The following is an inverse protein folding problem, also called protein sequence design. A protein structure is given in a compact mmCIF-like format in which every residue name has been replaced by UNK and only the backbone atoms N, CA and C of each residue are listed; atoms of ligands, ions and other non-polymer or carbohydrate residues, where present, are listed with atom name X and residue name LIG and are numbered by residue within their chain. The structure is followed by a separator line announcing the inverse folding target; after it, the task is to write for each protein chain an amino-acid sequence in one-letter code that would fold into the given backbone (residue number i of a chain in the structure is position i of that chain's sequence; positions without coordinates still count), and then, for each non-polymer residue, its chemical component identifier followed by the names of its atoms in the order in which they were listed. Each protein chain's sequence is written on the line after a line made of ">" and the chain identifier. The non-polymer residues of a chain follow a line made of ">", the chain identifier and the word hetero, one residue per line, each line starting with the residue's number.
data_IF_630142820321
#
_entry.id   IF_630142820321
#
_cell.length_a   1.000
_cell.length_b   1.000
_cell.length_c   1.000
_cell.angle_alpha   90.00
_cell.angle_beta   90.00
_cell.angle_gamma   90.00
#
_symmetry.space_group_name_H-M   'P 1'
#
loop_
_entity.id
_entity.type
_entity.pdbx_description
1 polymer ?
#
# COMPACT_ATOMS: atom_id res chain seq x y z
N UNK A 1 -2.69 37.35 -18.00
CA UNK A 1 -2.72 36.06 -18.66
C UNK A 1 -1.39 35.21 -18.29
N UNK A 2 -0.63 34.59 -17.73
CA UNK A 2 0.99 33.99 -18.02
C UNK A 2 0.07 32.70 -18.88
N UNK A 3 0.57 33.21 -20.19
CA UNK A 3 0.80 31.84 -20.91
C UNK A 3 1.78 30.69 -20.45
N UNK A 4 1.76 29.46 -19.82
CA UNK A 4 2.37 28.69 -19.43
C UNK A 4 2.82 27.74 -20.72
N UNK A 5 3.81 27.96 -20.83
CA UNK A 5 4.95 26.99 -22.33
C UNK A 5 4.80 26.29 -21.44
N UNK A 6 5.10 24.79 -22.66
CA UNK A 6 5.22 23.55 -22.15
C UNK A 6 6.75 23.21 -21.77
N UNK A 7 7.80 23.89 -22.11
CA UNK A 7 9.03 23.89 -21.20
C UNK A 7 8.92 24.52 -19.48
N UNK A 8 8.36 25.24 -19.71
CA UNK A 8 7.96 26.04 -17.75
C UNK A 8 7.16 24.62 -17.96
N UNK A 9 6.62 24.01 -17.85
CA UNK A 9 5.72 22.90 -17.63
C UNK A 9 6.56 21.78 -17.33
N UNK A 10 7.05 21.30 -18.19
CA UNK A 10 8.54 20.51 -17.90
C UNK A 10 9.18 20.63 -16.90
N UNK A 11 9.96 21.76 -16.67
CA UNK A 11 10.69 22.71 -15.31
C UNK A 11 10.00 22.23 -14.03
N UNK A 12 8.18 22.72 -13.94
CA UNK A 12 7.62 22.44 -13.10
C UNK A 12 7.48 20.88 -12.49
N UNK A 13 7.57 20.00 -13.66
CA UNK A 13 7.35 18.59 -13.04
C UNK A 13 8.78 17.91 -13.04
N UNK A 14 10.03 18.50 -13.57
CA UNK A 14 11.04 18.25 -12.72
C UNK A 14 11.20 18.64 -11.38
N UNK A 15 10.85 19.65 -11.36
CA UNK A 15 11.25 20.12 -9.71
C UNK A 15 10.41 19.62 -8.64
N UNK A 16 8.91 19.19 -8.86
CA UNK A 16 7.97 18.78 -7.80
C UNK A 16 8.47 17.31 -8.21
N UNK A 17 8.98 16.38 -9.11
CA UNK A 17 9.86 15.46 -8.68
C UNK A 17 10.88 15.01 -7.85
N UNK A 18 12.13 16.39 -8.07
CA UNK A 18 12.72 16.46 -7.49
C UNK A 18 12.78 17.32 -5.32
N UNK A 19 11.58 17.16 -5.72
CA UNK A 19 10.99 18.19 -4.51
C UNK A 19 10.73 17.17 -3.22
N UNK A 20 9.72 16.05 -3.83
CA UNK A 20 9.40 15.23 -3.62
C UNK A 20 10.29 14.29 -2.82
N UNK A 21 11.38 13.93 -4.27
CA UNK A 21 12.37 13.14 -3.37
C UNK A 21 13.44 13.56 -2.75
N UNK A 22 13.58 14.44 -2.29
CA UNK A 22 14.43 15.55 -1.19
C UNK A 22 13.20 15.64 0.22
N UNK A 23 12.37 15.82 0.01
CA UNK A 23 11.59 15.32 1.38
C UNK A 23 11.31 14.28 1.83
N UNK A 24 11.43 13.13 0.95
CA UNK A 24 10.69 12.28 1.16
C UNK A 24 12.45 11.32 1.84
N UNK A 25 13.59 12.02 1.54
CA UNK A 25 15.27 11.55 1.86
C UNK A 25 15.46 12.36 2.94
N UNK A 26 15.12 13.24 3.11
CA UNK A 26 15.25 14.19 4.40
C UNK A 26 14.65 13.83 5.77
N UNK A 27 12.95 13.27 5.66
CA UNK A 27 12.11 12.31 6.04
C UNK A 27 13.04 11.08 6.68
N UNK A 28 13.29 10.45 5.74
CA UNK A 28 14.22 9.01 6.46
C UNK A 28 16.03 9.35 7.15
N UNK A 29 16.31 10.64 6.75
CA UNK A 29 17.39 10.88 7.16
C UNK A 29 17.16 11.47 8.94
N UNK A 30 16.50 12.05 9.25
CA UNK A 30 15.85 12.61 10.29
C UNK A 30 15.34 11.19 11.18
N UNK A 31 14.58 10.32 10.56
CA UNK A 31 14.29 8.95 11.11
C UNK A 31 15.19 7.63 11.49
N UNK A 32 16.53 8.26 10.84
CA UNK A 32 17.54 7.42 10.65
C UNK A 32 18.53 7.76 11.74
N UNK A 33 18.70 9.11 12.06
CA UNK A 33 19.31 9.42 13.66
C UNK A 33 18.68 8.87 15.05
N UNK A 34 17.84 8.12 14.63
CA UNK A 34 17.28 7.69 15.80
C UNK A 34 17.41 6.09 15.66
N UNK A 35 17.79 5.88 15.20
CA UNK A 35 17.89 4.16 15.26
C UNK A 35 18.80 3.39 16.12
N UNK A 36 19.81 4.58 16.72
CA UNK A 36 20.20 3.96 18.47
C UNK A 36 19.67 4.24 19.32
N UNK A 37 18.38 5.26 19.37
CA UNK A 37 18.30 6.21 20.51
C UNK A 37 17.61 4.80 21.28
N UNK A 38 17.62 5.24 22.90
CA UNK A 38 17.43 3.99 24.26
C UNK A 38 16.04 3.50 23.87
N UNK A 39 15.78 2.34 24.20
CA UNK A 39 14.85 1.66 23.95
C UNK A 39 13.67 2.37 25.29
N UNK A 40 12.66 3.12 24.87
CA UNK A 40 11.43 3.68 25.78
C UNK A 40 11.65 2.83 27.22
N UNK A 41 11.28 3.14 28.35
CA UNK A 41 11.59 2.47 29.71
C UNK A 41 9.96 1.36 29.56
N UNK A 42 9.11 1.51 29.00
CA UNK A 42 7.28 0.87 28.73
C UNK A 42 7.86 -0.16 27.71
N UNK A 43 8.91 -0.17 26.97
CA UNK A 43 8.96 -0.77 26.12
C UNK A 43 10.25 -2.06 26.39
N UNK A 44 11.19 -1.75 27.17
CA UNK A 44 12.03 -2.40 27.94
C UNK A 44 12.16 -3.92 27.50
N UNK A 45 10.59 -4.52 27.81
CA UNK A 45 10.89 -5.71 27.61
C UNK A 45 10.48 -6.61 26.73
N UNK A 46 9.78 -5.69 25.51
CA UNK A 46 10.18 -6.10 23.68
C UNK A 46 11.09 -6.90 23.15
N UNK A 47 12.55 -6.28 23.68
CA UNK A 47 13.70 -6.46 22.74
C UNK A 47 14.57 -6.94 24.32
N UNK A 48 15.66 -7.84 24.12
CA UNK A 48 16.46 -8.16 25.19
C UNK A 48 17.97 -7.12 23.89
N UNK A 49 19.12 -6.70 24.87
CA UNK A 49 20.08 -5.75 24.27
C UNK A 49 20.41 -6.19 23.04
N UNK A 50 20.57 -7.68 22.43
CA UNK A 50 21.03 -8.53 21.12
C UNK A 50 20.27 -8.09 20.32
N UNK A 51 18.87 -8.48 20.59
CA UNK A 51 17.35 -8.59 19.54
C UNK A 51 17.14 -7.09 19.39
N UNK A 52 17.57 -6.00 20.49
CA UNK A 52 17.35 -4.56 19.86
C UNK A 52 18.90 -4.26 19.17
N UNK A 53 20.08 -4.60 19.31
CA UNK A 53 20.90 -4.69 18.07
C UNK A 53 20.56 -4.90 16.90
N UNK A 54 19.94 -6.33 16.91
CA UNK A 54 19.45 -6.86 15.32
C UNK A 54 18.42 -6.07 14.61
N UNK A 55 17.32 -5.64 15.25
CA UNK A 55 16.39 -4.62 15.08
C UNK A 55 16.89 -3.25 14.45
N UNK A 56 18.18 -2.43 14.84
CA UNK A 56 18.63 -1.45 14.21
C UNK A 56 19.46 -1.81 13.17
N UNK A 57 20.22 -2.61 13.31
CA UNK A 57 21.23 -2.76 12.12
C UNK A 57 20.15 -3.21 10.66
N UNK A 58 19.17 -4.19 11.12
CA UNK A 58 17.96 -4.42 10.02
C UNK A 58 17.44 -3.16 9.66
N UNK A 59 17.35 -2.14 10.21
CA UNK A 59 16.39 -0.65 10.15
C UNK A 59 17.59 -0.14 9.05
N UNK A 60 19.03 0.00 9.99
CA UNK A 60 19.73 0.67 8.82
C UNK A 60 20.16 0.03 7.21
N UNK A 61 20.25 -1.67 7.41
CA UNK A 61 20.57 -1.56 6.09
C UNK A 61 19.16 -1.53 5.25
N UNK A 62 18.12 -1.72 5.73
CA UNK A 62 16.83 -1.46 5.16
C UNK A 62 16.75 -0.11 4.22
N UNK A 63 17.36 1.04 5.29
CA UNK A 63 17.43 2.18 4.85
C UNK A 63 18.61 2.68 3.92
N UNK A 64 19.84 2.23 4.08
CA UNK A 64 21.12 2.13 3.18
C UNK A 64 20.19 1.85 1.44
N UNK A 65 19.64 0.68 1.71
CA UNK A 65 19.15 -0.23 1.03
C UNK A 65 17.92 0.95 -0.66
N UNK A 66 17.34 1.44 0.24
CA UNK A 66 16.06 2.11 0.12
C UNK A 66 16.81 3.48 -0.42
N UNK A 67 17.78 3.89 -0.01
CA UNK A 67 18.64 5.15 -0.75
C UNK A 67 19.11 5.06 -1.91
N UNK A 68 19.72 3.33 -1.60
CA UNK A 68 20.18 3.27 -3.75
C UNK A 68 18.92 3.20 -4.34
N UNK A 69 17.96 1.98 -3.77
CA UNK A 69 16.58 1.87 -5.13
C UNK A 69 15.96 3.40 -5.36
N UNK A 70 15.84 3.98 -4.73
CA UNK A 70 15.21 5.78 -4.66
C UNK A 70 15.98 6.32 -5.54
N UNK A 71 17.51 6.38 -5.31
CA UNK A 71 18.14 7.24 -6.35
C UNK A 71 18.23 6.49 -7.65
N UNK A 72 18.48 5.63 -7.49
CA UNK A 72 18.07 4.90 -8.92
C UNK A 72 17.02 5.14 -9.81
N UNK A 73 15.98 5.07 -9.02
CA UNK A 73 14.48 5.45 -9.57
C UNK A 73 14.57 7.11 -10.17
N UNK A 74 15.15 7.56 -8.91
CA UNK A 74 15.15 9.24 -9.83
C UNK A 74 15.90 9.25 -10.92
N UNK A 75 17.34 9.00 -10.86
CA UNK A 75 17.64 8.92 -11.77
C UNK A 75 17.14 8.04 -13.23
N UNK A 76 16.62 7.40 -13.37
CA UNK A 76 15.89 6.50 -14.42
C UNK A 76 15.14 7.47 -14.86
N UNK A 77 14.17 7.64 -13.74
CA UNK A 77 12.65 9.05 -14.09
C UNK A 77 13.29 10.53 -14.82
N UNK A 78 14.37 11.08 -14.33
CA UNK A 78 14.92 12.03 -14.77
C UNK A 78 16.03 12.03 -16.15
N UNK A 79 16.41 10.53 -16.55
CA UNK A 79 16.80 10.32 -17.63
C UNK A 79 15.84 10.20 -18.58
N UNK A 80 14.32 9.76 -18.16
CA UNK A 80 13.41 9.48 -18.99
C UNK A 80 12.95 10.45 -19.90
N UNK A 81 12.82 11.36 -18.58
CA UNK A 81 12.39 13.07 -19.07
C UNK A 81 13.11 13.24 -19.50
N UNK A 82 13.86 13.89 -19.52
CA UNK A 82 15.39 14.79 -20.52
C UNK A 82 15.89 14.17 -21.80
N UNK A 83 15.86 12.83 -22.05
CA UNK A 83 16.08 11.95 -23.54
C UNK A 83 14.77 11.99 -23.82
N UNK A 84 13.27 12.48 -23.83
CA UNK A 84 12.64 12.39 -24.37
C UNK A 84 11.81 10.82 -24.55
N UNK A 85 11.77 9.98 -23.27
CA UNK A 85 11.42 8.93 -22.94
C UNK A 85 9.77 8.27 -23.39
N UNK A 86 9.66 9.34 -22.44
CA UNK A 86 7.99 8.58 -22.84
C UNK A 86 7.84 9.09 -24.79
N UNK A 87 7.84 10.24 -25.39
CA UNK A 87 7.95 9.92 -26.60
C UNK A 87 8.16 9.07 -27.60
N UNK A 88 9.75 8.52 -27.05
CA UNK A 88 10.02 7.14 -27.35
C UNK A 88 8.73 6.12 -27.16
N UNK A 89 8.67 5.69 -26.36
CA UNK A 89 7.46 4.93 -25.62
C UNK A 89 6.03 5.28 -26.31
N UNK A 90 5.78 6.27 -27.00
CA UNK A 90 4.63 6.82 -27.41
C UNK A 90 4.69 6.47 -29.02
N UNK A 91 6.04 6.39 -29.44
CA UNK A 91 6.24 6.47 -31.10
C UNK A 91 6.68 4.77 -31.23
N UNK A 92 6.73 4.23 -30.59
CA UNK A 92 6.71 2.51 -30.52
C UNK A 92 4.97 2.04 -30.38
N UNK A 93 4.23 2.83 -29.43
CA UNK A 93 3.09 1.93 -29.01
C UNK A 93 2.10 2.74 -30.51
N UNK A 94 2.17 3.73 -30.98
CA UNK A 94 1.46 4.38 -32.12
C UNK A 94 2.49 3.46 -33.91
N UNK A 95 3.51 3.24 -33.46
CA UNK A 95 3.90 2.19 -34.52
C UNK A 95 3.30 0.73 -34.59
N UNK A 96 2.63 0.24 -33.49
CA UNK A 96 2.10 -0.86 -33.45
C UNK A 96 0.20 -0.76 -33.99
N UNK A 97 -0.34 0.61 -33.90
CA UNK A 97 -2.11 0.57 -33.72
C UNK A 97 -2.07 2.08 -34.27
N UNK A 98 -3.12 2.50 -34.75
CA UNK A 98 -3.89 3.76 -34.67
C UNK A 98 -4.80 3.92 -33.80
N UNK A 99 -5.13 2.92 -33.27
CA UNK A 99 -6.58 2.52 -31.78
C UNK A 99 -5.60 3.38 -30.83
N UNK A 100 -6.39 4.39 -30.43
CA UNK A 100 -5.95 4.81 -29.46
C UNK A 100 -5.87 4.04 -27.68
N UNK A 101 -7.33 3.05 -27.63
CA UNK A 101 -7.32 2.22 -26.78
C UNK A 101 -5.84 0.93 -26.55
N UNK A 102 -5.46 1.12 -27.66
CA UNK A 102 -4.23 0.01 -27.85
C UNK A 102 -3.11 0.52 -27.59
N UNK A 103 -2.72 1.67 -28.27
CA UNK A 103 -1.87 2.56 -28.12
C UNK A 103 -1.46 2.83 -26.79
N UNK A 104 -2.62 3.26 -25.88
CA UNK A 104 -2.40 3.15 -24.43
C UNK A 104 -2.19 2.04 -23.52
N UNK A 105 -2.74 1.18 -23.96
CA UNK A 105 -2.41 -0.15 -23.50
C UNK A 105 -1.02 -0.94 -23.53
N UNK A 106 -0.32 -0.20 -24.76
CA UNK A 106 1.17 -0.65 -25.36
C UNK A 106 1.84 0.42 -24.61
N UNK A 107 1.61 1.18 -24.51
CA UNK A 107 2.20 3.09 -24.18
C UNK A 107 2.33 2.15 -22.13
N UNK A 108 1.52 1.95 -21.85
CA UNK A 108 1.31 1.29 -20.02
C UNK A 108 2.20 0.09 -19.85
N UNK A 109 1.42 -0.40 -20.69
CA UNK A 109 2.25 -1.85 -20.82
C UNK A 109 3.61 -1.58 -20.83
N UNK A 110 4.55 -1.16 -21.69
CA UNK A 110 5.92 -1.59 -22.19
C UNK A 110 6.74 -0.66 -20.74
N UNK A 111 5.92 0.62 -20.53
CA UNK A 111 6.72 0.92 -19.45
C UNK A 111 6.58 0.19 -17.77
N UNK A 112 5.48 0.12 -17.73
CA UNK A 112 5.23 -0.95 -16.75
C UNK A 112 5.93 -2.33 -16.70
N UNK A 113 5.97 -3.09 -17.68
CA UNK A 113 7.49 -4.03 -17.46
C UNK A 113 8.34 -3.67 -17.52
N UNK A 114 8.94 -2.73 -18.29
CA UNK A 114 10.49 -2.64 -18.32
C UNK A 114 10.86 -1.86 -17.25
N UNK A 115 10.04 -1.18 -16.43
CA UNK A 115 10.00 -0.72 -14.96
C UNK A 115 10.28 -2.04 -13.98
N UNK A 116 9.53 -2.64 -14.22
CA UNK A 116 9.51 -3.78 -13.39
C UNK A 116 10.69 -4.81 -13.29
N UNK A 117 11.41 -5.11 -15.09
CA UNK A 117 12.37 -5.55 -14.98
C UNK A 117 13.39 -5.07 -14.49
N UNK A 118 13.55 -3.50 -14.67
CA UNK A 118 14.60 -2.87 -14.64
C UNK A 118 14.93 -2.68 -12.31
N UNK A 119 13.63 -2.88 -12.06
CA UNK A 119 13.84 -2.97 -10.38
C UNK A 119 13.33 -4.49 -10.08
N UNK A 120 13.52 -5.40 -10.67
CA UNK A 120 13.79 -6.91 -10.39
C UNK A 120 14.84 -7.44 -9.89
N UNK A 121 15.85 -6.77 -10.37
CA UNK A 121 17.26 -7.31 -9.22
C UNK A 121 16.82 -6.69 -8.11
N UNK A 122 16.27 -5.22 -7.41
CA UNK A 122 16.63 -4.98 -6.06
C UNK A 122 15.34 -5.81 -5.82
N UNK A 123 14.07 -6.41 -5.84
CA UNK A 123 13.33 -6.95 -5.42
C UNK A 123 13.80 -7.84 -5.26
N UNK A 124 14.41 -8.81 -5.53
CA UNK A 124 15.40 -10.24 -5.57
C UNK A 124 16.55 -9.70 -4.49
N UNK A 125 17.28 -9.21 -4.38
CA UNK A 125 18.32 -8.35 -3.77
C UNK A 125 17.92 -8.21 -1.82
N UNK A 126 16.48 -7.24 -1.49
CA UNK A 126 15.68 -7.55 -1.14
C UNK A 126 15.34 -8.48 -0.15
N UNK A 127 14.57 -9.52 -0.63
CA UNK A 127 13.93 -11.06 -0.47
C UNK A 127 14.99 -11.78 -0.01
N UNK A 128 16.07 -11.98 -1.30
CA UNK A 128 16.67 -13.30 -0.67
C UNK A 128 18.52 -12.92 -0.19
N UNK A 129 18.36 -11.38 0.26
CA UNK A 129 19.29 -11.35 0.83
C UNK A 129 19.28 -10.33 2.03
N UNK A 130 18.31 -9.27 1.95
CA UNK A 130 18.38 -8.88 3.37
C UNK A 130 17.39 -9.69 4.24
N UNK A 131 15.81 -9.89 3.90
CA UNK A 131 15.29 -10.82 4.56
C UNK A 131 15.39 -11.55 4.75
N UNK A 132 16.18 -12.31 3.77
CA UNK A 132 17.10 -14.05 3.89
C UNK A 132 17.63 -14.02 5.45
N UNK A 133 18.77 -12.60 5.34
CA UNK A 133 19.70 -12.56 6.53
C UNK A 133 18.76 -12.26 7.90
N UNK A 134 17.79 -11.56 7.98
CA UNK A 134 17.55 -11.29 9.14
C UNK A 134 16.15 -12.57 9.59
N UNK A 135 15.77 -13.40 8.83
CA UNK A 135 15.10 -14.63 8.96
C UNK A 135 13.90 -14.41 8.74
N UNK A 136 13.28 -13.69 7.78
CA UNK A 136 12.05 -13.44 7.49
C UNK A 136 11.73 -14.04 5.96
N UNK A 137 12.79 -14.07 5.43
CA UNK A 137 12.24 -14.83 3.98
C UNK A 137 12.04 -16.25 4.54
N UNK A 138 10.94 -17.23 3.75
CA UNK A 138 10.65 -18.12 3.33
C UNK A 138 10.04 -18.54 1.69
N UNK A 139 10.17 -17.67 0.99
CA UNK A 139 10.18 -17.19 -0.48
C UNK A 139 10.92 -18.27 -0.84
N UNK A 140 10.66 -19.32 -1.90
CA UNK A 140 11.49 -19.79 -2.73
C UNK A 140 12.03 -19.12 -3.83
N UNK A 141 13.19 -18.87 -5.14
CA UNK A 141 12.82 -18.74 -6.10
C UNK A 141 11.88 -18.74 -6.91
N UNK A 142 11.15 -20.05 -7.26
CA UNK A 142 10.49 -20.58 -7.58
C UNK A 142 8.97 -20.10 -7.83
N UNK A 143 8.36 -19.28 -6.44
CA UNK A 143 7.35 -18.81 -5.40
C UNK A 143 7.54 -17.35 -6.05
N UNK A 144 8.74 -16.67 -5.88
CA UNK A 144 8.91 -15.50 -6.39
C UNK A 144 9.02 -15.26 -8.07
N UNK A 145 8.80 -16.08 -8.53
CA UNK A 145 8.86 -16.24 -10.11
C UNK A 145 7.69 -16.32 -10.78
N UNK A 146 7.18 -17.53 -9.97
CA UNK A 146 5.40 -17.29 -10.44
C UNK A 146 4.77 -16.34 -9.47
N UNK A 147 4.71 -16.07 -8.54
CA UNK A 147 4.08 -14.28 -7.98
C UNK A 147 4.72 -13.49 -9.06
N UNK A 148 5.33 -13.09 -9.50
CA UNK A 148 5.66 -12.24 -10.58
C UNK A 148 4.74 -12.37 -11.89
N UNK A 149 5.22 -13.87 -12.64
CA UNK A 149 4.27 -13.92 -13.62
C UNK A 149 2.34 -14.09 -13.59
N UNK A 150 2.04 -14.43 -12.24
CA UNK A 150 0.80 -14.07 -11.72
C UNK A 150 -0.01 -12.86 -11.63
N UNK A 151 1.32 -11.72 -11.35
CA UNK A 151 1.21 -10.58 -10.92
C UNK A 151 0.77 -9.84 -12.16
N UNK A 152 1.81 -9.80 -13.44
CA UNK A 152 1.62 -9.49 -14.45
C UNK A 152 0.55 -9.87 -15.21
N UNK A 153 0.30 -11.16 -14.94
CA UNK A 153 -0.77 -11.67 -15.51
C UNK A 153 -2.32 -10.86 -15.05
N UNK A 154 -2.40 -10.78 -13.80
CA UNK A 154 -3.58 -9.62 -13.18
C UNK A 154 -3.42 -8.33 -13.14
N UNK A 155 -2.06 -8.01 -13.75
CA UNK A 155 -2.26 -6.51 -14.36
C UNK A 155 -2.70 -6.03 -15.71
N UNK A 156 -2.17 -6.97 -16.69
CA UNK A 156 -3.05 -6.92 -17.83
C UNK A 156 -4.24 -7.39 -18.19
N UNK A 157 -4.64 -8.14 -17.14
CA UNK A 157 -6.39 -8.34 -17.54
C UNK A 157 -7.32 -7.47 -16.70
N UNK A 158 -6.78 -7.60 -15.40
CA UNK A 158 -7.56 -6.28 -14.65
C UNK A 158 -7.06 -5.56 -14.74
N UNK A 159 -5.60 -4.08 -14.89
CA UNK A 159 -5.29 -3.05 -14.79
C UNK A 159 -5.80 -2.77 -16.57
N UNK A 160 -5.39 -3.70 -17.38
CA UNK A 160 -5.25 -3.17 -18.76
C UNK A 160 -6.94 -3.01 -18.96
N UNK A 161 -7.96 -4.26 -18.37
CA UNK A 161 -9.01 -3.86 -18.89
C UNK A 161 -9.69 -2.68 -18.05
N UNK A 162 -9.66 -2.20 -17.19
CA UNK A 162 -10.02 -1.24 -16.68
C UNK A 162 -9.61 0.42 -17.37
N UNK A 163 -8.10 0.22 -17.50
CA UNK A 163 -7.50 1.36 -18.64
C UNK A 163 -8.58 1.60 -19.57
N UNK A 164 -8.21 0.23 -20.70
CA UNK A 164 -9.13 -0.10 -21.82
C UNK A 164 -10.57 0.93 -21.72
N UNK A 165 -11.23 0.66 -21.23
CA UNK A 165 -12.63 0.92 -20.29
C UNK A 165 -12.67 2.74 -20.19
N UNK A 166 -12.06 3.25 -19.64
CA UNK A 166 -11.65 4.74 -18.91
C UNK A 166 -11.28 4.88 -20.23
N UNK A 167 -10.36 4.93 -21.02
CA UNK A 167 -9.69 5.25 -22.49
C UNK A 167 -10.74 5.54 -23.86
N UNK A 168 -11.88 4.18 -23.51
CA UNK A 168 -13.09 4.26 -24.67
C UNK A 168 -13.93 5.00 -24.16
N UNK A 169 -14.29 5.85 -22.65
CA UNK A 169 -14.75 6.08 -21.90
C UNK A 169 -14.71 7.96 -22.71
N UNK A 170 -13.06 7.85 -22.45
CA UNK A 170 -12.76 9.46 -22.68
C UNK A 170 -13.09 9.41 -24.58
N UNK A 171 -12.64 8.60 -25.41
CA UNK A 171 -12.82 8.88 -26.81
C UNK A 171 -14.47 9.44 -26.63
N UNK A 172 -15.94 8.25 -26.15
CA UNK A 172 -16.70 8.20 -26.93
C UNK A 172 -17.37 9.96 -25.59
N UNK A 173 -17.06 9.85 -24.36
CA UNK A 173 -17.68 10.91 -23.79
C UNK A 173 -16.87 12.35 -23.74
N UNK A 174 -15.94 12.50 -24.31
CA UNK A 174 -14.50 13.65 -24.35
C UNK A 174 -14.36 14.41 -22.51
N UNK A 175 -14.78 15.42 -22.57
CA UNK A 175 -14.58 15.95 -21.01
C UNK A 175 -15.83 15.18 -19.89
N UNK A 176 -16.59 14.59 -20.23
CA UNK A 176 -17.65 13.77 -19.43
C UNK A 176 -17.24 12.61 -19.15
N UNK A 177 -15.88 11.83 -19.63
CA UNK A 177 -15.54 10.54 -19.48
C UNK A 177 -15.68 10.35 -17.90
N UNK A 178 -14.98 11.31 -16.70
CA UNK A 178 -14.89 11.26 -15.64
C UNK A 178 -15.58 10.58 -15.07
N UNK A 179 -17.28 10.78 -14.97
CA UNK A 179 -18.40 10.57 -14.31
C UNK A 179 -18.42 8.84 -14.24
N UNK A 180 -18.40 8.09 -15.89
CA UNK A 180 -18.09 6.92 -16.28
C UNK A 180 -17.31 6.06 -15.45
N UNK A 181 -16.25 6.64 -15.49
CA UNK A 181 -14.88 6.06 -14.99
C UNK A 181 -14.91 6.39 -13.45
N UNK A 182 -15.39 7.31 -12.90
CA UNK A 182 -15.73 7.27 -11.60
C UNK A 182 -16.83 5.85 -11.22
N UNK A 183 -17.39 6.03 -11.71
CA UNK A 183 -18.85 4.85 -11.70
C UNK A 183 -18.33 3.92 -11.50
N UNK A 184 -16.97 3.16 -12.66
CA UNK A 184 -16.55 2.35 -13.02
C UNK A 184 -15.46 1.75 -12.08
N UNK A 185 -14.45 2.61 -11.67
CA UNK A 185 -13.85 2.41 -10.59
C UNK A 185 -14.50 2.06 -9.00
N UNK A 186 -15.52 3.02 -8.85
CA UNK A 186 -16.09 2.97 -7.48
C UNK A 186 -16.63 1.90 -7.38
N UNK A 187 -17.49 1.33 -8.53
CA UNK A 187 -18.13 -0.10 -8.56
C UNK A 187 -16.89 -1.28 -8.35
N UNK A 188 -15.64 -1.33 -9.12
CA UNK A 188 -14.70 -2.33 -8.68
C UNK A 188 -14.14 -2.00 -7.59
N UNK A 189 -14.13 -1.15 -7.10
CA UNK A 189 -13.66 -0.64 -5.78
C UNK A 189 -14.51 -1.32 -4.51
N UNK A 190 -15.67 -1.19 -4.41
CA UNK A 190 -16.32 -2.24 -3.90
C UNK A 190 -16.24 -3.29 -4.11
N UNK A 191 -16.74 -4.28 -5.28
CA UNK A 191 -16.46 -5.50 -6.12
C UNK A 191 -14.66 -5.83 -5.06
N UNK A 192 -14.01 -5.25 -5.47
CA UNK A 192 -12.98 -6.13 -4.75
C UNK A 192 -12.47 -5.89 -3.38
N UNK A 193 -13.09 -4.71 -2.65
CA UNK A 193 -12.84 -4.83 -1.32
C UNK A 193 -13.38 -5.82 -0.82
N UNK A 194 -15.45 -6.23 -1.22
CA UNK A 194 -16.04 -7.20 -0.84
C UNK A 194 -15.13 -9.18 -1.27
N UNK A 195 -14.79 -8.86 -2.42
CA UNK A 195 -14.54 -10.97 -2.38
C UNK A 195 -13.20 -10.54 -3.19
N UNK A 196 -12.40 -9.52 -2.76
CA UNK A 196 -10.57 -10.05 -2.34
C UNK A 196 -9.85 -10.76 -1.70
N UNK A 197 -9.87 -11.68 -0.80
CA UNK A 197 -10.21 -12.66 0.12
C UNK A 197 -10.64 -13.75 -0.37
N UNK A 198 -11.88 -13.81 -1.39
CA UNK A 198 -12.53 -14.99 -2.10
C UNK A 198 -11.89 -15.30 -3.33
N UNK A 199 -11.67 -13.95 -4.13
CA UNK A 199 -11.21 -14.35 -5.60
C UNK A 199 -9.69 -14.08 -5.76
N UNK A 200 -8.51 -12.81 -4.71
CA UNK A 200 -7.54 -12.48 -5.06
C UNK A 200 -6.71 -13.10 -4.22
N UNK A 201 -6.56 -13.34 -2.97
CA UNK A 201 -6.29 -14.53 -2.21
C UNK A 201 -5.38 -15.52 -2.60
N UNK A 202 -6.91 -16.54 -3.03
CA UNK A 202 -6.47 -17.79 -3.45
C UNK A 202 -5.32 -18.19 -4.61
N UNK A 203 -4.83 -16.91 -5.28
CA UNK A 203 -4.31 -17.14 -6.17
C UNK A 203 -2.80 -17.49 -6.36
N UNK A 204 -2.66 -17.10 -4.64
CA UNK A 204 -1.35 -16.80 -3.95
C UNK A 204 -1.23 -17.50 -2.71
N UNK A 205 -2.35 -17.78 -1.91
CA UNK A 205 -2.00 -18.38 -0.67
C UNK A 205 -3.12 -19.20 -0.80
N UNK A 206 -3.05 -20.66 0.03
CA UNK A 206 -4.00 -21.32 0.37
C UNK A 206 -4.67 -21.18 1.34
N UNK A 207 -6.22 -21.24 1.48
CA UNK A 207 -6.91 -21.05 2.94
C UNK A 207 -7.53 -22.18 3.27
N UNK A 208 -7.40 -21.90 4.25
CA UNK A 208 -8.30 -23.18 5.14
C UNK A 208 -9.62 -22.39 6.07
N UNK A 209 -10.54 -23.20 6.49
CA UNK A 209 -11.10 -22.91 7.42
C UNK A 209 -10.35 -22.94 9.42
N UNK A 210 -10.24 -22.08 10.38
CA UNK A 210 -9.99 -22.33 11.38
C UNK A 210 -10.18 -23.74 11.95
N UNK A 211 -9.33 -24.71 12.21
CA UNK A 211 -9.77 -25.70 13.12
C UNK A 211 -10.87 -25.93 13.88
N UNK A 212 -11.31 -26.66 14.12
CA UNK A 212 -12.56 -26.45 15.67
C UNK A 212 -11.15 -27.14 16.76
N UNK A 213 -11.32 -26.24 17.78
CA UNK A 213 -10.69 -26.37 18.91
C UNK A 213 -11.06 -25.06 20.02
N UNK A 214 -10.09 -24.97 21.16
CA UNK A 214 -9.79 -23.94 22.25
C UNK A 214 -10.00 -22.18 21.69
N UNK A 215 -8.83 -22.13 20.52
CA UNK A 215 -9.08 -20.73 19.87
C UNK A 215 -9.99 -20.43 19.15
N UNK A 216 -11.13 -20.90 18.23
CA UNK A 216 -12.01 -20.95 17.82
C UNK A 216 -13.07 -20.76 18.12
N UNK A 217 -13.21 -21.70 19.56
CA UNK A 217 -14.31 -21.62 20.71
C UNK A 217 -14.16 -20.16 21.38
N UNK A 218 -12.99 -19.69 21.59
CA UNK A 218 -12.78 -18.34 22.10
C UNK A 218 -13.32 -17.17 20.98
N UNK A 219 -13.00 -17.48 20.12
CA UNK A 219 -13.37 -16.36 19.12
C UNK A 219 -14.42 -16.13 18.76
N UNK A 220 -15.60 -17.59 18.52
CA UNK A 220 -16.94 -17.62 18.80
C UNK A 220 -17.42 -17.43 20.10
N UNK A 221 -17.10 -17.34 21.05
CA UNK A 221 -17.21 -16.98 22.18
C UNK A 221 -17.84 -15.00 22.36
N UNK A 222 -16.20 -14.60 22.00
CA UNK A 222 -16.04 -13.35 21.76
C UNK A 222 -16.90 -12.53 20.71
N UNK A 223 -17.32 -13.12 19.98
CA UNK A 223 -17.94 -12.43 18.35
C UNK A 223 -19.37 -13.07 19.23
N UNK A 224 -19.89 -13.82 19.73
CA UNK A 224 -21.52 -13.66 20.37
C UNK A 224 -22.02 -12.47 21.08
N UNK A 225 -20.45 -12.81 22.04
CA UNK A 225 -20.76 -11.32 22.95
C UNK A 225 -21.12 -10.38 22.64
N UNK A 226 -20.20 -9.75 21.81
CA UNK A 226 -20.46 -8.46 21.06
C UNK A 226 -21.81 -8.39 20.04
N UNK A 227 -21.97 -9.13 19.59
CA UNK A 227 -22.89 -9.40 18.36
C UNK A 227 -22.57 -9.30 17.29
N UNK A 228 -21.26 -9.73 16.71
CA UNK A 228 -20.85 -9.90 15.68
C UNK A 228 -21.02 -11.12 15.21
N UNK A 229 -21.77 -11.32 13.91
CA UNK A 229 -22.06 -12.78 12.87
C UNK A 229 -20.87 -13.24 12.65
N UNK A 230 -20.15 -14.16 13.33
CA UNK A 230 -18.78 -14.36 12.08
C UNK A 230 -18.96 -16.07 11.53
N UNK A 231 -19.29 -15.36 10.50
CA UNK A 231 -19.84 -17.05 9.40
C UNK A 231 -18.27 -18.03 9.31
N UNK A 232 -17.51 -16.91 9.17
CA UNK A 232 -16.08 -17.55 8.21
C UNK A 232 -14.67 -17.11 8.99
N UNK A 233 -13.98 -17.74 9.57
CA UNK A 233 -12.94 -17.66 10.45
C UNK A 233 -11.86 -18.62 9.14
N UNK A 234 -10.62 -18.09 8.77
CA UNK A 234 -9.74 -18.52 7.84
C UNK A 234 -8.04 -18.64 8.23
N UNK A 235 -7.54 -19.24 8.13
CA UNK A 235 -6.07 -19.53 8.21
C UNK A 235 -5.56 -19.58 7.22
N UNK A 236 -4.59 -18.51 6.43
CA UNK A 236 -3.57 -18.71 5.62
C UNK A 236 -2.38 -19.01 5.63
N UNK A 237 -1.82 -19.97 4.55
CA UNK A 237 -0.40 -20.12 4.83
C UNK A 237 0.37 -18.88 4.32
N UNK A 238 0.49 -18.08 5.20
CA UNK A 238 1.58 -16.73 5.17
C UNK A 238 3.12 -16.69 5.17
N UNK A 239 3.26 -18.35 5.94
CA UNK A 239 4.44 -18.91 6.55
C UNK A 239 5.35 -19.04 5.17
N UNK A 240 4.63 -19.05 3.48
CA UNK A 240 5.19 -19.94 2.33
C UNK A 240 5.86 -18.85 2.19
N UNK A 241 5.74 -17.20 2.31
CA UNK A 241 7.05 -16.48 2.01
C UNK A 241 7.34 -15.61 3.15
N UNK A 242 6.70 -15.68 4.39
CA UNK A 242 7.49 -14.63 5.79
C UNK A 242 6.66 -15.44 6.84
N UNK A 243 8.29 -14.89 7.75
CA UNK A 243 7.85 -15.43 8.99
C UNK A 243 6.94 -14.35 9.53
N UNK A 244 6.80 -13.22 9.37
CA UNK A 244 6.15 -11.92 9.87
C UNK A 244 4.49 -12.40 10.08
N UNK A 245 3.57 -11.98 11.23
CA UNK A 245 2.53 -12.51 11.62
C UNK A 245 1.47 -11.29 11.21
N UNK A 246 0.57 -11.65 11.00
CA UNK A 246 -0.63 -10.49 10.04
C UNK A 246 -1.85 -11.33 10.42
N UNK A 247 -2.99 -10.23 10.72
CA UNK A 247 -4.47 -10.50 10.67
C UNK A 247 -5.30 -9.75 9.99
N UNK A 248 -6.13 -10.09 9.17
CA UNK A 248 -7.49 -8.69 8.58
C UNK A 248 -8.45 -9.29 8.83
N UNK A 249 -9.69 -8.15 8.63
CA UNK A 249 -10.76 -8.28 8.06
C UNK A 249 -10.68 -7.70 6.73
N UNK A 250 -12.50 -8.77 6.56
CA UNK A 250 -12.54 -8.21 4.86
C UNK A 250 -13.83 -8.66 4.55
N UNK A 251 -14.43 -7.95 3.67
CA UNK A 251 -15.99 -8.21 3.17
C UNK A 251 -16.86 -7.40 4.21
N UNK A 252 -18.80 -7.21 3.20
CA UNK A 252 -19.16 -6.60 4.10
C UNK A 252 -20.28 -7.58 4.07
N UNK A 253 -21.46 -7.44 4.57
CA UNK A 253 -22.65 -8.44 4.93
C UNK A 253 -22.44 -9.25 5.13
N UNK A 254 -22.98 -10.78 4.59
CA UNK A 254 -22.67 -12.28 4.39
C UNK A 254 -21.31 -12.83 4.01
N UNK A 255 -20.15 -11.54 3.36
CA UNK A 255 -19.02 -11.92 2.38
C UNK A 255 -18.17 -11.65 4.02
N UNK A 256 -18.46 -11.31 5.50
CA UNK A 256 -17.79 -11.06 6.36
C UNK A 256 -17.01 -12.15 6.51
N UNK A 257 -15.34 -11.93 6.75
CA UNK A 257 -14.37 -12.74 6.86
C UNK A 257 -13.38 -12.57 7.54
N UNK A 258 -12.71 -13.01 8.43
CA UNK A 258 -11.61 -13.00 9.35
C UNK A 258 -10.64 -14.02 8.97
N UNK A 259 -9.22 -13.49 8.65
CA UNK A 259 -7.80 -14.08 7.97
C UNK A 259 -7.05 -14.11 9.01
N UNK A 260 -6.45 -15.18 9.28
CA UNK A 260 -5.48 -15.17 9.56
C UNK A 260 -4.35 -16.01 9.61
N UNK A 261 -3.00 -14.96 9.38
CA UNK A 261 -1.96 -16.02 9.22
C UNK A 261 -1.19 -16.91 10.20
N UNK A 262 -0.76 -17.91 9.45
CA UNK A 262 -0.85 -19.27 10.44
C UNK A 262 0.72 -18.75 11.15
N UNK A 263 1.30 -18.10 10.26
CA UNK A 263 2.39 -17.02 11.87
C UNK A 263 2.09 -16.38 13.08
N UNK A 264 0.43 -15.36 12.71
CA UNK A 264 0.28 -15.06 14.03
C UNK A 264 -0.60 -16.16 14.70
N UNK A 265 -0.98 -17.66 14.58
CA UNK A 265 -1.49 -18.50 15.07
C UNK A 265 -0.66 -19.75 16.00
N UNK A 266 0.07 -19.03 15.11
CA UNK A 266 2.06 -20.20 15.90
C UNK A 266 2.45 -19.31 17.01
N UNK A 267 2.81 -17.61 16.55
CA UNK A 267 3.40 -16.82 17.49
C UNK A 267 2.57 -16.00 18.93
N UNK A 268 1.57 -16.09 18.79
CA UNK A 268 0.50 -15.20 20.01
C UNK A 268 -0.30 -16.68 20.63
N UNK A 269 -0.31 -16.09 21.62
CA UNK A 269 -1.32 -16.87 23.01
C UNK A 269 -2.59 -16.88 21.99
N UNK A 270 -3.75 -17.50 22.74
CA UNK A 270 -5.18 -17.91 22.17
C UNK A 270 -5.62 -16.25 22.57
N UNK A 271 -5.39 -15.62 23.76
CA UNK A 271 -6.00 -14.58 24.38
C UNK A 271 -5.19 -13.68 23.86
N UNK A 272 -4.10 -13.42 23.57
CA UNK A 272 -3.29 -12.47 22.25
C UNK A 272 -4.19 -12.62 21.04
N UNK A 273 -4.37 -13.94 20.45
CA UNK A 273 -5.19 -13.46 19.52
C UNK A 273 -6.34 -13.41 19.62
N UNK A 274 -7.42 -13.36 20.14
CA UNK A 274 -8.74 -12.63 20.75
C UNK A 274 -8.65 -11.40 20.92
N UNK A 275 -7.79 -10.89 21.45
CA UNK A 275 -7.73 -9.49 21.61
C UNK A 275 -7.76 -8.61 20.03
N UNK A 276 -6.36 -9.26 19.72
CA UNK A 276 -6.19 -8.48 18.07
C UNK A 276 -7.51 -8.90 16.84
N UNK A 277 -7.96 -9.80 17.45
CA UNK A 277 -9.57 -10.13 16.59
C UNK A 277 -10.49 -9.04 17.29
N UNK A 278 -10.88 -8.81 18.40
CA UNK A 278 -11.86 -7.75 18.87
C UNK A 278 -10.93 -6.22 18.61
N UNK A 279 -9.61 -6.05 18.36
CA UNK A 279 -9.02 -4.69 17.90
C UNK A 279 -9.50 -4.90 16.12
N UNK A 280 -9.77 -5.72 15.41
CA UNK A 280 -10.29 -5.92 13.94
C UNK A 280 -12.00 -5.51 14.06
N UNK A 281 -12.40 -6.58 14.70
CA UNK A 281 -13.80 -6.00 14.89
C UNK A 281 -14.16 -4.59 15.80
N UNK A 282 -13.81 -3.98 15.99
CA UNK A 282 -13.60 -2.87 16.89
C UNK A 282 -13.46 -1.82 15.34
N UNK A 283 -12.70 -1.98 14.42
CA UNK A 283 -12.47 -1.45 12.79
C UNK A 283 -14.13 -1.37 12.46
N UNK A 284 -14.55 -2.66 12.50
CA UNK A 284 -15.68 -2.94 11.81
C UNK A 284 -16.90 -2.22 12.27
N UNK A 285 -17.16 -2.28 13.85
CA UNK A 285 -18.38 -1.72 14.40
C UNK A 285 -18.04 -0.28 14.91
N UNK A 286 -17.07 0.43 14.39
CA UNK A 286 -17.07 1.75 14.66
C UNK A 286 -16.95 2.44 12.90
N UNK A 287 -17.37 1.18 11.66
CA UNK A 287 -17.63 1.56 10.76
C UNK A 287 -16.13 2.36 9.76
N UNK A 288 -15.03 1.89 10.69
CA UNK A 288 -13.91 2.82 9.57
C UNK A 288 -13.64 2.34 8.43
N UNK A 289 -13.89 0.79 8.02
CA UNK A 289 -13.93 0.14 6.68
C UNK A 289 -14.27 1.34 5.74
N UNK A 290 -15.83 1.56 6.03
CA UNK A 290 -16.70 2.37 4.86
C UNK A 290 -16.38 3.83 5.24
N UNK A 291 -15.77 4.53 6.32
CA UNK A 291 -15.63 5.78 5.92
C UNK A 291 -14.49 6.01 5.00
N UNK A 292 -13.20 4.84 5.29
CA UNK A 292 -12.29 4.68 4.04
C UNK A 292 -12.84 4.70 2.58
N UNK A 293 -13.19 3.42 2.93
CA UNK A 293 -14.13 3.53 1.34
C UNK A 293 -14.06 4.71 0.83
N UNK A 294 -15.84 5.30 1.25
CA UNK A 294 -16.01 6.71 0.91
C UNK A 294 -15.53 7.68 0.54
N UNK A 295 -14.22 8.03 1.35
CA UNK A 295 -13.21 8.76 1.58
C UNK A 295 -12.41 8.27 0.37
N UNK A 296 -12.22 7.70 0.02
CA UNK A 296 -11.55 6.72 -1.48
C UNK A 296 -12.40 7.36 -2.47
N UNK A 297 -13.83 6.86 -2.47
CA UNK A 297 -14.79 6.81 -3.40
C UNK A 297 -14.55 8.63 -4.27
N UNK A 298 -15.13 9.45 -3.09
CA UNK A 298 -15.36 10.63 -2.98
C UNK A 298 -13.73 11.41 -3.55
N UNK A 299 -12.40 11.03 -3.37
CA UNK A 299 -11.07 11.37 -3.62
C UNK A 299 -10.52 10.95 -5.04
N UNK A 300 -11.44 9.75 -5.45
CA UNK A 300 -11.17 9.26 -7.13
C UNK A 300 -12.04 9.85 -7.75
N UNK A 301 -13.01 10.20 -7.48
CA UNK A 301 -14.15 11.09 -8.25
C UNK A 301 -13.74 12.96 -8.43
N UNK A 302 -12.76 12.94 -7.36
CA UNK A 302 -12.74 14.42 -7.36
C UNK A 302 -11.28 14.40 -8.29
N UNK A 303 -10.33 13.48 -7.81
CA UNK A 303 -8.74 13.19 -9.00
C UNK A 303 -9.28 13.32 -10.25
N UNK A 304 -10.42 12.54 -10.63
CA UNK A 304 -10.97 12.11 -12.13
C UNK A 304 -11.23 13.49 -12.81
N UNK A 305 -12.30 14.06 -11.90
CA UNK A 305 -13.01 15.11 -12.38
C UNK A 305 -12.04 16.23 -12.91
N UNK A 306 -10.60 16.53 -12.06
CA UNK A 306 -9.34 16.84 -12.03
C UNK A 306 -9.04 16.83 -13.49
N UNK A 307 -8.79 15.42 -13.45
CA UNK A 307 -7.83 14.42 -14.52
C UNK A 307 -8.67 15.25 -16.07
N UNK A 308 -10.22 15.49 -16.05
CA UNK A 308 -10.60 15.81 -17.06
C UNK A 308 -10.57 17.07 -17.76
N UNK A 309 -9.77 17.40 -16.44
CA UNK A 309 -9.74 19.57 -17.06
C UNK A 309 -8.63 19.51 -17.74
N UNK A 310 -7.52 18.34 -17.40
CA UNK A 310 -6.14 18.50 -18.44
C UNK A 310 -6.12 17.58 -19.14
N UNK A 311 -6.39 16.37 -19.31
CA UNK A 311 -5.79 15.37 -19.70
C UNK A 311 -5.92 15.61 -21.38
N UNK A 312 -6.66 16.26 -22.12
CA UNK A 312 -6.38 16.95 -23.64
C UNK A 312 -6.00 18.05 -24.34
N UNK A 313 -5.40 18.51 -22.94
CA UNK A 313 -4.83 19.44 -23.32
C UNK A 313 -3.01 19.41 -23.99
N UNK A 314 -2.69 20.07 -24.98
CA UNK A 314 -1.84 19.81 -25.82
C UNK A 314 -0.24 20.15 -25.12
N UNK A 315 -0.30 21.24 -24.05
CA UNK A 315 0.66 21.85 -23.28
C UNK A 315 1.07 20.65 -22.83
N UNK A 316 0.62 19.57 -22.10
CA UNK A 316 1.17 18.43 -21.23
C UNK A 316 1.54 17.26 -21.92
N UNK A 317 1.00 17.11 -23.08
CA UNK A 317 1.87 16.29 -23.93
C UNK A 317 3.24 16.66 -24.37
N UNK A 318 3.19 17.88 -24.81
CA UNK A 318 4.49 18.95 -25.72
C UNK A 318 5.60 19.04 -24.48
N UNK A 319 4.63 18.41 -22.90
CA UNK A 319 5.81 19.25 -21.50
C UNK A 319 6.91 17.51 -21.59
N UNK A 320 6.62 16.89 -22.17
CA UNK A 320 6.94 15.19 -22.30
C UNK A 320 7.41 15.00 -23.42
N UNK A 321 7.38 15.95 -24.31
CA UNK A 321 7.88 15.55 -25.91
C UNK A 321 7.04 15.20 -26.92
N UNK A 322 6.13 14.68 -26.43
CA UNK A 322 5.13 14.26 -27.42
C UNK A 322 4.13 15.13 -28.46
N UNK A 323 4.39 15.43 -29.53
CA UNK A 323 3.72 16.21 -30.31
C UNK A 323 1.87 16.55 -30.34
N UNK A 324 1.14 14.59 -30.48
CA UNK A 324 0.26 14.69 -30.40
C UNK A 324 -0.55 14.28 -28.92
N UNK A 325 -1.46 15.12 -28.77
CA UNK A 325 -2.61 15.04 -27.53
C UNK A 325 -2.96 13.52 -27.58
N UNK A 326 -2.77 12.86 -26.55
CA UNK A 326 -3.06 11.47 -26.44
C UNK A 326 -3.54 11.35 -24.67
N UNK A 327 -4.44 10.78 -24.28
CA UNK A 327 -4.96 10.70 -23.16
C UNK A 327 -3.70 9.71 -22.26
N UNK A 328 -2.61 8.76 -22.49
CA UNK A 328 -2.08 8.02 -21.69
C UNK A 328 -1.01 9.13 -21.51
N UNK A 329 -0.02 10.02 -22.44
CA UNK A 329 0.64 11.10 -22.04
C UNK A 329 -0.02 11.99 -21.25
N UNK A 330 -1.54 12.64 -21.26
CA UNK A 330 -2.14 13.56 -20.29
C UNK A 330 -1.99 12.90 -19.10
N UNK A 331 -2.26 11.37 -18.89
CA UNK A 331 -2.55 10.88 -17.70
C UNK A 331 -1.20 10.61 -16.79
N UNK A 332 0.14 10.52 -17.37
CA UNK A 332 1.33 10.27 -17.26
C UNK A 332 1.66 12.24 -16.41
N UNK A 333 1.17 13.38 -17.25
CA UNK A 333 1.46 14.34 -17.07
C UNK A 333 0.86 15.11 -15.99
N UNK A 334 -0.87 14.64 -15.37
CA UNK A 334 -1.41 14.70 -14.69
C UNK A 334 -1.18 13.84 -13.39
N UNK A 335 -0.42 12.88 -13.14
CA UNK A 335 0.15 12.04 -12.77
C UNK A 335 1.07 12.50 -11.47
N UNK A 336 2.51 13.13 -12.41
CA UNK A 336 3.15 13.67 -11.76
C UNK A 336 2.71 14.91 -11.33
N UNK A 337 1.69 15.98 -11.91
CA UNK A 337 1.75 17.29 -11.32
C UNK A 337 0.72 16.57 -10.00
N UNK A 338 0.12 15.99 -9.59
CA UNK A 338 -0.93 15.35 -9.08
C UNK A 338 -0.14 14.99 -7.49
N UNK A 339 0.78 15.06 -8.00
CA UNK A 339 1.69 14.75 -6.52
C UNK A 339 1.57 15.08 -5.00
N UNK A 340 1.64 16.16 -5.26
CA UNK A 340 1.63 17.48 -4.57
C UNK A 340 0.36 17.01 -3.62
N UNK A 341 -0.73 17.26 -4.23
CA UNK A 341 -2.47 16.99 -3.45
C UNK A 341 -1.99 15.76 -3.60
N UNK A 342 -2.03 14.76 -3.55
CA UNK A 342 -1.69 13.34 -3.36
C UNK A 342 -1.24 13.05 -2.27
N UNK A 343 -0.20 13.65 -1.95
CA UNK A 343 0.61 14.17 -0.68
C UNK A 343 0.15 14.36 0.65
N UNK A 344 -0.64 15.57 0.29
CA UNK A 344 -1.77 16.29 1.62
C UNK A 344 -2.72 15.42 1.72
N UNK A 345 -3.42 14.97 0.90
CA UNK A 345 -4.33 14.03 0.97
C UNK A 345 -3.91 12.40 1.79
N UNK A 346 -3.31 11.94 1.32
CA UNK A 346 -1.92 10.97 2.39
C UNK A 346 -2.08 11.41 3.93
N UNK A 347 -1.24 12.91 3.77
CA UNK A 347 -1.44 13.44 5.64
C UNK A 347 -2.81 13.41 6.47
N UNK A 348 -3.47 13.57 5.45
CA UNK A 348 -4.86 13.61 6.16
C UNK A 348 -5.04 11.92 6.22
N UNK A 349 -5.37 11.40 5.12
CA UNK A 349 -5.70 9.95 5.65
C UNK A 349 -5.25 9.21 6.82
N UNK A 350 -3.62 9.30 6.72
CA UNK A 350 -2.58 8.86 8.24
C UNK A 350 -3.09 9.45 9.23
N UNK A 351 -3.46 10.80 9.23
CA UNK A 351 -4.13 10.89 10.49
C UNK A 351 -5.18 10.27 10.93
N UNK A 352 -5.92 10.42 10.39
CA UNK A 352 -7.36 9.57 10.12
C UNK A 352 -7.50 8.38 11.10
N UNK A 353 -6.83 7.69 10.05
CA UNK A 353 -6.28 6.42 10.14
C UNK A 353 -5.59 5.75 11.45
N UNK A 354 -4.69 6.81 12.47
CA UNK A 354 -3.96 6.67 13.70
C UNK A 354 -5.12 6.99 14.71
N UNK A 355 -6.18 8.18 14.46
CA UNK A 355 -7.41 7.87 15.41
C UNK A 355 -8.46 6.80 15.13
N UNK A 356 -8.45 6.36 14.28
CA UNK A 356 -9.41 4.89 13.80
C UNK A 356 -8.26 3.93 14.88
N UNK A 357 -7.02 3.57 14.63
CA UNK A 357 -6.48 2.86 15.75
C UNK A 357 -6.60 2.64 16.88
N UNK A 358 -6.71 4.26 17.33
CA UNK A 358 -6.80 4.51 19.04
C UNK A 358 -8.11 3.76 19.18
N UNK A 359 -8.90 4.12 18.29
CA UNK A 359 -10.92 3.81 18.53
C UNK A 359 -10.85 1.88 18.73
N UNK A 360 -9.91 1.47 18.08
CA UNK A 360 -10.14 0.02 17.98
C UNK A 360 -9.60 -0.44 18.92
N UNK A 361 -8.12 0.10 19.52
CA UNK A 361 -8.16 -0.45 20.61
C UNK A 361 -8.67 -0.23 21.50
N UNK A 362 -9.33 0.90 22.15
CA UNK A 362 -10.40 1.31 23.11
C UNK A 362 -11.17 0.60 23.35
N UNK A 363 -12.08 -0.01 21.78
CA UNK A 363 -12.72 -1.20 21.80
C UNK A 363 -12.30 -2.48 22.23
N UNK A 364 -11.58 -2.80 21.85
CA UNK A 364 -10.81 -4.60 21.91
C UNK A 364 -10.39 -4.32 23.83
N UNK A 365 -9.55 -3.22 24.29
CA UNK A 365 -9.65 -3.04 26.17
C UNK A 365 -10.91 -3.19 26.41
N UNK A 366 -12.35 -2.24 25.98
CA UNK A 366 -13.56 -2.71 26.89
C UNK A 366 -14.41 -3.91 26.47
N UNK A 367 -14.01 -4.30 25.51
CA UNK A 367 -14.63 -5.51 25.22
C UNK A 367 -14.35 -6.89 25.80
N UNK A 368 -12.63 -7.15 25.32
CA UNK A 368 -11.92 -8.07 25.46
C UNK A 368 -10.79 -7.93 27.17
N UNK A 369 -9.59 -7.67 26.41
CA UNK A 369 -8.90 -7.32 27.28
C UNK A 369 -7.66 -6.52 26.86
N UNK A 370 -7.73 -5.36 27.17
CA UNK A 370 -6.32 -4.62 26.75
C UNK A 370 -4.95 -4.77 26.85
N UNK A 371 -4.57 -5.77 28.43
CA UNK A 371 -3.18 -6.16 28.55
C UNK A 371 -3.02 -7.48 27.30
N UNK A 372 -3.35 -8.56 27.13
CA UNK A 372 -3.59 -9.38 25.83
C UNK A 372 -3.52 -8.77 24.75
N UNK A 373 -3.83 -7.35 24.44
CA UNK A 373 -3.75 -6.62 23.28
C UNK A 373 -2.00 -5.96 23.01
N UNK A 374 -1.93 -5.28 24.50
CA UNK A 374 -0.50 -5.06 24.47
C UNK A 374 0.12 -5.97 24.16
N UNK A 375 0.37 -6.97 25.02
CA UNK A 375 1.66 -8.40 24.82
C UNK A 375 1.33 -8.50 23.44
N UNK A 376 0.44 -8.78 22.87
CA UNK A 376 0.67 -9.25 21.06
C UNK A 376 1.00 -8.34 20.62
N UNK A 377 0.75 -6.83 20.30
CA UNK A 377 1.00 -6.24 19.87
C UNK A 377 3.17 -6.04 20.41
N UNK A 378 3.39 -5.78 21.61
CA UNK A 378 4.71 -6.31 21.92
C UNK A 378 5.50 -7.74 21.39
N UNK A 379 5.00 -8.50 20.98
CA UNK A 379 5.36 -10.18 20.55
C UNK A 379 5.19 -9.65 19.08
N UNK A 380 4.50 -9.16 18.32
CA UNK A 380 3.97 -8.53 17.00
C UNK A 380 5.34 -7.72 16.39
N UNK A 381 5.56 -6.80 17.36
CA UNK A 381 6.95 -5.84 17.21
C UNK A 381 8.26 -6.06 17.26
N UNK A 382 8.53 -7.54 18.15
CA UNK A 382 9.61 -8.13 18.29
C UNK A 382 9.89 -8.88 17.15
N UNK A 383 8.94 -9.60 16.56
CA UNK A 383 8.92 -10.70 15.76
C UNK A 383 9.18 -9.68 14.27
N UNK A 384 8.84 -8.76 13.97
CA UNK A 384 9.14 -8.37 12.47
C UNK A 384 9.74 -7.26 12.92
N UNK A 385 10.98 -7.28 13.95
CA UNK A 385 11.97 -6.27 14.50
C UNK A 385 11.66 -4.34 13.89
N UNK A 386 10.32 -4.33 14.84
CA UNK A 386 9.89 -2.97 14.40
C UNK A 386 11.27 -1.76 15.42
N UNK A 387 10.93 -0.68 14.23
CA UNK A 387 11.18 0.48 15.50
C UNK A 387 10.63 0.96 15.98
N UNK A 388 11.38 0.66 17.66
CA UNK A 388 10.45 1.44 19.03
C UNK A 388 10.71 2.94 18.74
N UNK A 389 11.66 3.57 18.27
CA UNK A 389 11.92 4.97 18.38
C UNK A 389 12.16 5.90 16.99
N UNK A 390 10.48 5.96 16.39
CA UNK A 390 11.12 6.31 14.93
C UNK A 390 10.73 7.83 15.56
N UNK A 391 11.11 8.79 14.65
CA UNK A 391 11.21 10.22 14.61
C UNK A 391 9.54 10.77 14.30
N UNK A 392 9.26 11.71 15.07
CA UNK A 392 7.95 12.02 15.04
C UNK A 392 7.07 12.55 13.62
N UNK A 393 8.45 13.59 12.98
CA UNK A 393 7.89 13.81 12.00
C UNK A 393 7.74 12.65 10.48
N UNK A 394 8.53 11.64 10.50
CA UNK A 394 8.49 10.44 9.75
C UNK A 394 7.42 9.85 10.28
N UNK A 395 7.06 9.62 11.31
CA UNK A 395 5.56 9.12 11.74
C UNK A 395 4.38 10.04 11.09
N UNK A 396 4.12 11.18 11.51
CA UNK A 396 3.28 12.14 11.05
C UNK A 396 3.00 11.87 9.27
N UNK A 397 4.02 11.72 8.94
CA UNK A 397 4.18 11.57 6.95
C UNK A 397 3.80 10.18 7.09
N UNK A 398 4.45 9.09 7.38
CA UNK A 398 4.41 7.95 6.93
C UNK A 398 3.80 6.73 7.52
N UNK A 399 3.26 7.62 8.48
CA UNK A 399 2.77 6.24 9.62
C UNK A 399 1.53 6.05 9.72
N UNK A 400 0.36 4.95 8.96
CA UNK A 400 -0.89 5.15 9.08
C UNK A 400 -1.09 4.40 10.04
N UNK A 401 -0.28 3.67 11.25
CA UNK A 401 -0.91 3.44 12.14
C UNK A 401 0.33 4.00 13.81
N UNK A 402 -0.37 4.36 14.97
CA UNK A 402 0.34 4.81 15.87
C UNK A 402 1.71 4.15 16.34
N UNK A 403 2.87 4.57 16.58
CA UNK A 403 3.97 3.71 16.69
C UNK A 403 3.30 3.10 18.20
N UNK A 404 3.76 1.69 18.38
CA UNK A 404 3.78 1.01 19.60
C UNK A 404 3.73 1.40 21.12
N UNK A 405 4.73 2.29 21.35
CA UNK A 405 4.81 3.26 22.36
C UNK A 405 3.36 4.24 22.24
N UNK A 406 3.24 4.84 21.17
CA UNK A 406 1.72 5.58 21.50
C UNK A 406 0.41 4.49 21.71
N UNK A 407 0.46 3.31 20.98
CA UNK A 407 -0.35 2.80 21.40
C UNK A 407 -0.87 2.04 22.84
N UNK A 408 0.52 1.26 23.77
CA UNK A 408 0.82 1.17 24.69
C UNK A 408 0.41 2.06 25.46
N UNK A 409 0.79 3.45 25.44
CA UNK A 409 0.06 4.70 26.47
C UNK A 409 -1.29 4.99 26.37
N UNK A 410 -1.88 4.47 25.10
CA UNK A 410 -3.45 5.08 25.11
C UNK A 410 -4.28 3.71 25.53
N UNK A 411 -4.05 1.99 25.36
CA UNK A 411 -4.34 1.04 26.33
C UNK A 411 -3.77 1.46 27.52
N UNK A 412 -3.10 2.17 28.43
CA UNK A 412 -2.91 1.98 29.81
C UNK A 412 -3.94 3.43 30.36
N UNK A 413 -4.31 4.38 29.48
CA UNK A 413 -5.02 5.57 30.25
C UNK A 413 -6.49 4.99 30.03
#
# INVERSE_FOLDING_TARGET
>A
MFILSPETLFYIIVIIILADFILDKFLDALNAKHFNDPVPAELKDVYDASEYQKSQRYKKERYKFGLVTSTFSLVLMLGFLFFEGFAWVDSIAQGFSDNSIVVALIFFGLIMFVSDILTLPFSWYSTFVIEEKYGFNKTTPKTFILDKLKSWALMIVVGGGILALIVWFYEEAGNNFWWYAWILVAVFSIFVNMFYAKLIVPLFNKQSPLPEGSLRSKIETYAGKVGFKLDNIFVIDGSKRSTKANAYFSGFGKEKRITLYDTLVNDLEEEEIVSVLAHEVGHYKKRHVLVNLTAAIITTGFTLWLLSLFVGNPIFSKALGVQTPGFHIGLISFGILYSPISELTGLVMNYLSRKFEYQADAYAKNTYNGEALISGLKKLSKTSLSNLTPHKAYVFVHYSHPTLLQRYRNLRK
#
